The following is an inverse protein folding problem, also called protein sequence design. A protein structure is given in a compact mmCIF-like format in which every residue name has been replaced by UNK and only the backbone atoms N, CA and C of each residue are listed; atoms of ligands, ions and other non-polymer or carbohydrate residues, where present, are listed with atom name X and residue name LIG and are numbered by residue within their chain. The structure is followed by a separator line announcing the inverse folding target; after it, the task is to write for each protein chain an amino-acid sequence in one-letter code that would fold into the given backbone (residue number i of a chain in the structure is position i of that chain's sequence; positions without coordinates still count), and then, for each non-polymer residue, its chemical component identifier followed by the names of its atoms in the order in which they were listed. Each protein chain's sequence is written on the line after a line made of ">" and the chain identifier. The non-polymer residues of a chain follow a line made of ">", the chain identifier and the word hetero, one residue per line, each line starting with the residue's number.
data_IF_591372011384
#
_entry.id   IF_591372011384
#
_cell.length_a   1.000
_cell.length_b   1.000
_cell.length_c   1.000
_cell.angle_alpha   90.00
_cell.angle_beta   90.00
_cell.angle_gamma   90.00
#
_symmetry.space_group_name_H-M   'P 1'
#
loop_
_entity.id
_entity.type
_entity.pdbx_description
1 polymer ?
#
# COMPACT_ATOMS: atom_id res chain seq x y z
N UNK A 1 -7.59 -8.99 -39.97
CA UNK A 1 -7.06 -8.46 -39.31
C UNK A 1 -6.35 -7.09 -38.86
N UNK A 2 -6.41 -6.15 -39.98
CA UNK A 2 -6.07 -5.03 -39.64
C UNK A 2 -6.58 -3.58 -38.79
N UNK A 3 -8.38 -3.76 -38.77
CA UNK A 3 -8.69 -3.01 -38.70
C UNK A 3 -8.91 -2.90 -36.81
N UNK A 4 -9.09 -4.27 -36.55
CA UNK A 4 -9.19 -4.52 -35.05
C UNK A 4 -7.87 -4.25 -34.45
N UNK A 5 -6.71 -4.10 -35.27
CA UNK A 5 -5.11 -3.64 -34.74
C UNK A 5 -5.24 -2.27 -34.84
N UNK A 6 -5.90 -1.37 -35.41
CA UNK A 6 -6.18 -0.18 -35.68
C UNK A 6 -6.83 0.30 -34.59
N UNK A 7 -7.91 -0.14 -34.43
CA UNK A 7 -8.68 -0.07 -33.07
C UNK A 7 -8.63 -0.07 -31.91
N UNK A 8 -7.24 -1.08 -31.40
CA UNK A 8 -6.71 -1.06 -30.70
C UNK A 8 -5.50 0.09 -29.91
N UNK A 9 -5.05 0.31 -31.15
CA UNK A 9 -3.93 1.43 -30.85
C UNK A 9 -4.86 2.68 -30.73
N UNK A 10 -5.33 2.93 -31.72
CA UNK A 10 -6.67 4.17 -31.33
C UNK A 10 -6.85 4.14 -29.59
N UNK A 11 -7.30 3.16 -29.24
CA UNK A 11 -7.98 3.18 -27.81
C UNK A 11 -7.30 3.39 -26.69
N UNK A 12 -5.69 2.66 -27.28
CA UNK A 12 -4.30 2.72 -26.50
C UNK A 12 -4.05 4.33 -26.25
N UNK A 13 -3.43 5.17 -27.82
CA UNK A 13 -3.37 6.70 -27.54
C UNK A 13 -4.13 6.87 -26.96
N UNK A 14 -5.54 7.29 -27.34
CA UNK A 14 -6.34 7.93 -26.42
C UNK A 14 -6.33 7.44 -24.82
N UNK A 15 -6.17 6.12 -24.08
CA UNK A 15 -5.54 6.48 -22.99
C UNK A 15 -4.20 7.22 -22.26
N UNK A 16 -3.65 6.87 -23.24
CA UNK A 16 -2.25 7.73 -22.88
C UNK A 16 -2.37 9.47 -23.32
N UNK A 17 -3.34 9.68 -23.68
CA UNK A 17 -3.18 11.43 -23.96
C UNK A 17 -3.89 11.77 -22.67
N UNK A 18 -4.79 10.55 -22.11
CA UNK A 18 -5.16 11.28 -20.81
C UNK A 18 -5.33 10.93 -19.47
N UNK A 19 -3.38 10.73 -19.61
CA UNK A 19 -2.85 10.24 -18.38
C UNK A 19 -1.54 11.19 -18.86
N UNK A 20 -1.19 11.91 -19.83
CA UNK A 20 -0.47 12.74 -20.45
C UNK A 20 -1.16 14.18 -19.91
N UNK A 21 -2.33 14.09 -19.61
CA UNK A 21 -2.19 15.74 -18.55
C UNK A 21 -2.21 15.72 -17.91
N UNK A 22 -1.19 17.15 -17.97
CA UNK A 22 -0.65 17.81 -17.10
C UNK A 22 -1.41 18.06 -15.59
N UNK A 23 -1.89 17.18 -14.94
CA UNK A 23 -2.47 17.15 -13.65
C UNK A 23 -1.61 17.90 -12.71
N UNK A 24 -2.14 19.15 -12.07
CA UNK A 24 -1.32 20.35 -11.49
C UNK A 24 -1.05 18.87 -9.98
N UNK A 25 0.17 18.86 -9.76
CA UNK A 25 0.84 18.57 -8.68
C UNK A 25 0.22 19.39 -7.33
N UNK A 26 -0.44 18.48 -6.44
CA UNK A 26 -0.99 18.91 -5.33
C UNK A 26 -0.47 19.61 -4.40
N UNK A 27 -0.19 21.05 -4.77
CA UNK A 27 0.22 22.44 -4.11
C UNK A 27 -0.25 22.76 -2.80
N UNK A 28 0.92 21.68 -2.26
CA UNK A 28 0.42 22.02 -0.49
C UNK A 28 0.42 23.50 -0.28
N UNK A 29 -0.48 23.89 0.43
CA UNK A 29 -0.46 25.62 0.92
C UNK A 29 0.57 26.18 1.17
N UNK A 30 1.26 26.99 1.42
CA UNK A 30 2.60 27.27 1.89
C UNK A 30 2.67 27.14 3.77
N UNK A 31 3.42 26.29 3.84
CA UNK A 31 3.25 26.11 5.77
C UNK A 31 2.96 24.80 6.28
N UNK A 32 2.69 23.93 5.08
CA UNK A 32 2.33 22.13 5.28
C UNK A 32 3.65 21.72 5.25
N UNK A 33 4.76 22.14 5.01
CA UNK A 33 6.45 21.13 4.66
C UNK A 33 6.51 20.23 5.91
N UNK A 34 6.44 20.94 7.05
CA UNK A 34 6.16 19.96 8.16
C UNK A 34 5.42 18.98 8.21
N UNK A 35 4.21 18.91 7.86
CA UNK A 35 3.16 18.14 8.01
C UNK A 35 3.43 16.86 6.86
N UNK A 36 3.98 17.35 5.91
CA UNK A 36 4.37 16.44 4.73
C UNK A 36 5.72 15.48 5.26
N UNK A 37 6.44 15.92 5.60
CA UNK A 37 7.93 15.83 6.44
C UNK A 37 7.57 14.65 7.12
N UNK A 38 6.36 14.80 8.47
CA UNK A 38 6.11 14.41 9.17
C UNK A 38 5.28 12.98 8.60
N UNK A 39 4.39 12.69 7.82
CA UNK A 39 4.14 11.82 6.95
C UNK A 39 4.55 10.75 6.08
N UNK A 40 5.75 11.49 5.61
CA UNK A 40 6.86 10.74 5.04
C UNK A 40 7.43 9.87 6.32
N UNK A 41 8.27 10.48 7.29
CA UNK A 41 8.77 9.79 8.29
C UNK A 41 7.69 8.32 8.76
N UNK A 42 6.49 9.05 9.01
CA UNK A 42 5.19 8.12 9.27
C UNK A 42 5.19 6.88 8.28
N UNK A 43 5.26 6.85 6.98
CA UNK A 43 4.99 6.11 5.99
C UNK A 43 6.37 4.90 6.23
N UNK A 44 7.47 5.59 6.71
CA UNK A 44 8.81 4.39 6.65
C UNK A 44 8.54 3.56 7.90
N UNK A 45 8.12 4.59 9.12
CA UNK A 45 7.86 4.12 10.29
C UNK A 45 7.07 2.90 10.75
N UNK A 46 5.72 3.28 9.68
CA UNK A 46 4.86 2.46 9.59
C UNK A 46 5.30 0.65 8.82
N UNK A 47 5.86 1.18 7.79
CA UNK A 47 6.05 -0.09 7.41
C UNK A 47 7.17 -0.44 7.71
N UNK A 48 8.13 -0.41 8.83
CA UNK A 48 9.15 -0.87 9.53
C UNK A 48 8.42 -1.99 10.52
N UNK A 49 7.64 -0.83 10.65
CA UNK A 49 6.54 -2.02 12.73
C UNK A 49 6.23 -2.90 11.45
N UNK A 50 4.66 -2.96 10.44
CA UNK A 50 4.83 -3.76 9.78
C UNK A 50 5.48 -4.84 9.51
N UNK A 51 6.57 -4.60 8.70
CA UNK A 51 7.46 -6.22 8.88
C UNK A 51 7.86 -6.88 10.33
N UNK A 52 8.38 -5.91 11.11
CA UNK A 52 8.49 -6.52 12.40
C UNK A 52 7.47 -7.21 13.01
N UNK A 53 5.99 -6.59 13.07
CA UNK A 53 4.58 -7.27 13.55
C UNK A 53 4.97 -9.06 13.07
N UNK A 54 5.08 -9.07 11.43
CA UNK A 54 5.00 -10.18 10.61
C UNK A 54 6.02 -11.02 11.03
N UNK A 55 7.34 -10.72 11.37
CA UNK A 55 8.48 -11.42 11.91
C UNK A 55 7.73 -12.35 13.14
N UNK A 56 7.55 -11.23 14.42
CA UNK A 56 7.31 -11.55 15.68
C UNK A 56 6.38 -13.00 15.45
N UNK A 57 4.77 -12.69 14.47
CA UNK A 57 4.12 -13.71 14.51
C UNK A 57 4.68 -15.14 14.04
N UNK A 58 5.71 -15.19 12.81
CA UNK A 58 6.21 -16.04 12.29
C UNK A 58 7.03 -17.31 13.36
N UNK A 59 7.61 -16.14 14.16
CA UNK A 59 8.66 -17.01 15.08
C UNK A 59 7.56 -17.74 16.49
N UNK A 60 6.22 -16.76 16.67
CA UNK A 60 5.62 -17.49 17.73
C UNK A 60 4.96 -18.80 17.51
N UNK A 61 4.70 -18.49 15.56
CA UNK A 61 3.86 -19.99 15.21
C UNK A 61 5.35 -21.10 14.92
N UNK A 62 6.82 -20.52 14.79
CA UNK A 62 7.69 -21.65 14.61
C UNK A 62 7.44 -22.70 16.25
N UNK A 63 7.39 -21.96 17.28
CA UNK A 63 6.99 -22.43 18.68
C UNK A 63 6.36 -23.18 19.23
N UNK A 64 5.07 -23.14 18.45
CA UNK A 64 3.78 -23.73 18.77
C UNK A 64 3.02 -24.35 17.93
N UNK A 65 4.22 -24.97 16.53
CA UNK A 65 3.57 -25.52 15.50
C UNK A 65 3.95 -27.55 16.19
N UNK A 66 4.41 -27.25 17.08
CA UNK A 66 5.02 -28.71 17.61
C UNK A 66 3.88 -29.71 19.32
N UNK A 67 2.32 -28.42 19.09
CA UNK A 67 1.84 -28.96 20.10
C UNK A 67 0.69 -29.25 19.73
N UNK A 68 0.16 -29.12 18.36
CA UNK A 68 -0.89 -29.51 17.86
C UNK A 68 -1.98 -28.64 17.74
N UNK A 69 -2.00 -27.78 18.80
CA UNK A 69 -3.02 -26.38 19.31
C UNK A 69 -3.06 -25.51 18.06
N UNK A 70 -2.65 -26.02 16.82
CA UNK A 70 -2.91 -24.90 16.01
C UNK A 70 -4.01 -23.78 15.62
N UNK A 71 -5.37 -24.30 15.76
CA UNK A 71 -6.46 -23.60 15.96
C UNK A 71 -6.65 -22.09 16.57
N UNK A 72 -5.72 -22.26 18.14
CA UNK A 72 -5.92 -21.04 18.94
C UNK A 72 -5.36 -19.95 18.33
N UNK A 73 -4.20 -20.35 17.44
CA UNK A 73 -3.28 -19.50 17.23
C UNK A 73 -3.49 -18.34 15.94
N UNK A 74 -4.63 -19.53 15.15
CA UNK A 74 -4.71 -18.68 13.82
C UNK A 74 -5.79 -17.52 14.01
N UNK A 75 -6.58 -17.35 15.09
CA UNK A 75 -6.91 -15.98 15.60
C UNK A 75 -5.71 -14.66 15.56
N UNK A 76 -4.81 -14.95 16.37
CA UNK A 76 -3.25 -14.05 16.82
C UNK A 76 -3.09 -14.25 14.95
N UNK A 77 -2.98 -14.95 14.08
CA UNK A 77 -2.55 -14.64 12.78
C UNK A 77 -3.58 -13.91 11.90
N UNK A 78 -5.06 -14.15 12.04
CA UNK A 78 -5.85 -13.00 11.49
C UNK A 78 -5.64 -12.13 11.64
N UNK A 79 -5.88 -11.55 13.21
CA UNK A 79 -5.79 -10.24 14.18
C UNK A 79 -4.24 -9.51 13.48
N UNK A 80 -3.14 -10.10 13.24
CA UNK A 80 -2.15 -9.45 12.86
C UNK A 80 -2.13 -9.08 11.35
N UNK A 81 -2.46 -10.32 10.82
CA UNK A 81 -2.82 -9.51 8.50
C UNK A 81 -4.44 -8.81 8.62
N UNK A 82 -5.19 -8.53 9.33
CA UNK A 82 -6.18 -7.52 9.78
C UNK A 82 -5.30 -6.03 10.08
N UNK A 83 -4.59 -6.45 10.46
CA UNK A 83 -3.49 -4.98 11.19
C UNK A 83 -2.74 -4.38 9.87
N UNK A 84 -2.04 -5.04 9.44
CA UNK A 84 -0.75 -5.02 8.35
C UNK A 84 -1.63 -4.41 6.84
N UNK A 85 -2.94 -5.50 6.73
CA UNK A 85 -3.81 -4.81 5.89
C UNK A 85 -4.13 -2.91 6.10
N UNK A 86 -4.42 -3.26 6.99
CA UNK A 86 -4.94 -1.37 7.68
C UNK A 86 -3.65 -0.42 7.18
N UNK A 87 -2.40 -0.95 7.56
CA UNK A 87 -1.15 -0.47 7.63
C UNK A 87 -1.27 -0.02 5.99
N UNK A 88 -1.37 -0.83 5.37
CA UNK A 88 -1.16 -0.82 3.71
C UNK A 88 -2.05 -0.29 3.12
N UNK A 89 -3.70 -0.56 3.29
CA UNK A 89 -4.63 0.65 3.11
C UNK A 89 -4.54 1.90 3.16
N UNK A 90 -3.40 2.44 4.58
CA UNK A 90 -3.65 3.91 5.07
C UNK A 90 -2.01 4.81 4.61
N UNK A 91 -1.48 3.87 4.18
CA UNK A 91 -0.16 4.36 2.93
C UNK A 91 -0.72 4.39 1.80
N UNK A 92 -1.68 3.59 1.30
CA UNK A 92 -2.00 3.81 -0.17
C UNK A 92 -3.33 4.86 -0.39
N UNK A 93 -4.08 5.22 0.57
CA UNK A 93 -4.64 6.39 0.54
C UNK A 93 -4.08 7.85 0.79
N UNK A 94 -2.61 7.53 1.83
CA UNK A 94 -2.09 8.20 1.98
C UNK A 94 -1.42 9.02 0.59
N UNK A 95 -0.71 8.05 -0.43
CA UNK A 95 -0.45 8.48 -1.78
C UNK A 95 -1.19 8.89 -2.63
N UNK A 96 -2.62 8.31 -2.50
CA UNK A 96 -3.23 8.67 -3.50
C UNK A 96 -3.97 10.33 -3.06
N UNK A 97 -4.09 10.82 -1.96
CA UNK A 97 -4.06 12.62 -1.33
C UNK A 97 -3.00 13.25 -1.53
N UNK A 98 -1.84 12.84 -1.69
CA UNK A 98 -0.66 14.10 -1.91
C UNK A 98 -0.26 13.62 -3.29
N UNK A 99 -1.57 12.72 -4.45
CA UNK A 99 -0.99 12.83 -5.70
C UNK A 99 0.77 12.15 -6.38
N UNK A 100 1.06 11.04 -5.20
CA UNK A 100 2.36 10.57 -4.93
C UNK A 100 1.82 9.36 -5.54
#
# INVERSE_FOLDING_TARGET
>A
MSLSLAAAHALTTIGQVLTDLPDPDPLAPPGFGAVTTLVAWAKWVGLIAAILALIAVAVMFMFNARRGEGGEHVKTLVSILVGVMIIGAATALVGFISGS
#
